data_IF_688421664171
#
_entry.id   IF_688421664171
#
_cell.length_a   1.000
_cell.length_b   1.000
_cell.length_c   1.000
_cell.angle_alpha   90.00
_cell.angle_beta   90.00
_cell.angle_gamma   90.00
#
_symmetry.space_group_name_H-M   'P 1'
#
loop_
_entity.id
_entity.type
_entity.pdbx_description
1 polymer ?
#
# COMPACT_ATOMS: atom_id res chain seq x y z
N UNK A 1 -2.27 2.31 9.39
CA UNK A 1 -2.54 3.73 9.35
C UNK A 1 -3.90 4.03 8.47
N UNK A 2 -4.09 5.28 8.74
CA UNK A 2 -5.61 5.86 8.34
C UNK A 2 -5.42 7.04 6.88
N UNK A 3 -4.21 6.50 6.48
CA UNK A 3 -3.59 7.55 5.25
C UNK A 3 -3.17 6.76 4.43
N UNK A 4 -2.95 6.67 3.12
CA UNK A 4 -2.11 5.93 2.09
C UNK A 4 -0.73 6.36 1.93
N UNK A 5 0.11 5.35 1.77
CA UNK A 5 1.63 5.90 1.05
C UNK A 5 2.05 6.96 0.10
N UNK A 6 2.38 7.77 0.18
CA UNK A 6 3.30 8.13 -1.09
C UNK A 6 3.90 7.06 -1.61
N UNK A 7 3.83 7.31 -3.03
CA UNK A 7 4.84 6.15 -3.97
C UNK A 7 5.85 6.24 -4.23
N UNK A 8 6.64 7.46 -4.36
CA UNK A 8 8.10 7.78 -4.29
C UNK A 8 8.87 7.74 -2.81
N UNK A 9 8.25 7.80 -1.97
CA UNK A 9 8.46 7.72 -0.85
C UNK A 9 8.74 6.02 0.01
N UNK A 10 7.49 5.55 -0.73
CA UNK A 10 7.34 3.78 -0.52
C UNK A 10 8.50 3.26 -0.84
N UNK A 11 9.01 3.72 -1.99
CA UNK A 11 9.84 3.26 -3.47
C UNK A 11 10.85 3.44 -2.63
N UNK A 12 11.24 4.58 -2.68
CA UNK A 12 12.79 5.13 -1.78
C UNK A 12 12.98 4.47 -0.57
N UNK A 13 12.06 3.86 0.69
CA UNK A 13 12.37 3.08 1.51
C UNK A 13 12.59 1.76 1.38
N UNK A 14 11.99 1.19 0.06
CA UNK A 14 11.94 -0.56 0.46
C UNK A 14 12.58 -1.25 -0.82
N UNK A 15 12.59 0.31 -1.83
CA UNK A 15 13.06 -0.34 -2.82
C UNK A 15 14.71 -0.30 -3.43
N UNK A 16 15.40 0.46 -2.43
CA UNK A 16 16.72 0.45 -2.90
C UNK A 16 17.62 -0.48 -1.56
N UNK A 17 18.87 -1.12 -2.08
CA UNK A 17 19.59 -1.84 -1.13
C UNK A 17 21.11 -1.39 -0.89
N UNK A 18 21.98 -1.16 0.29
CA UNK A 18 21.08 -1.77 1.55
C UNK A 18 19.87 -0.58 2.13
N UNK A 19 19.20 -1.09 2.38
CA UNK A 19 18.09 0.05 3.29
C UNK A 19 18.81 0.78 4.41
N UNK A 20 17.97 1.99 4.45
CA UNK A 20 18.45 2.62 5.87
C UNK A 20 17.84 2.82 7.08
N UNK A 21 18.57 2.57 7.95
CA UNK A 21 18.20 2.68 9.71
C UNK A 21 17.67 1.23 9.96
N UNK A 22 16.40 1.57 10.45
CA UNK A 22 15.51 0.39 11.02
C UNK A 22 15.18 -0.84 9.97
N UNK A 23 15.28 -0.30 8.79
CA UNK A 23 14.30 -0.93 7.68
C UNK A 23 15.90 -2.21 6.81
N UNK A 24 17.28 -1.42 6.97
CA UNK A 24 18.16 -2.83 6.91
C UNK A 24 17.84 -4.07 7.11
N UNK A 25 16.67 -4.50 8.74
CA UNK A 25 16.94 -5.44 9.33
C UNK A 25 15.78 -6.32 8.46
N UNK A 26 15.15 -5.70 7.57
CA UNK A 26 13.82 -6.02 7.22
C UNK A 26 14.11 -7.00 6.11
N UNK A 27 14.09 -8.80 6.42
CA UNK A 27 14.33 -9.41 5.36
C UNK A 27 12.81 -9.53 4.28
N UNK A 28 11.83 -10.29 5.05
CA UNK A 28 10.75 -9.64 4.08
C UNK A 28 9.69 -9.12 4.69
N UNK A 29 8.88 -8.39 3.85
CA UNK A 29 7.73 -7.97 3.81
C UNK A 29 6.42 -8.43 3.20
N UNK A 30 5.26 -8.72 3.76
CA UNK A 30 3.92 -8.80 3.04
C UNK A 30 2.70 -8.18 3.38
N UNK A 31 1.45 -7.83 2.65
CA UNK A 31 0.73 -7.35 3.40
C UNK A 31 -0.29 -6.82 2.09
N UNK A 32 -1.02 -5.26 2.43
CA UNK A 32 -1.95 -4.81 2.02
C UNK A 32 -1.33 -3.35 2.25
N UNK A 33 -1.75 -2.76 1.06
CA UNK A 33 -0.83 -0.65 1.34
C UNK A 33 -1.78 -0.35 0.57
N UNK A 34 -2.18 1.10 1.13
CA UNK A 34 -2.90 1.54 0.42
C UNK A 34 -2.24 2.37 0.01
N UNK A 35 -2.01 2.89 -1.77
CA UNK A 35 -1.28 3.99 -1.83
C UNK A 35 -2.06 5.00 -2.59
N UNK A 36 -1.45 6.05 -2.24
CA UNK A 36 -2.34 6.87 -2.88
C UNK A 36 -2.58 7.46 -4.45
N UNK A 37 -1.69 7.17 -5.21
CA UNK A 37 -1.86 7.11 -6.92
C UNK A 37 -3.03 5.97 -7.17
N UNK A 38 -3.69 5.10 -6.17
CA UNK A 38 -4.14 3.79 -6.99
C UNK A 38 -5.00 3.64 -5.16
N UNK A 39 -5.87 5.00 -4.98
CA UNK A 39 -6.44 5.08 -3.87
C UNK A 39 -8.04 4.28 -3.93
N UNK A 40 -8.29 3.48 -5.16
CA UNK A 40 -9.68 2.87 -5.63
C UNK A 40 -9.49 1.48 -5.53
N UNK A 41 -8.23 0.87 -5.25
CA UNK A 41 -7.45 -0.41 -5.17
C UNK A 41 -6.74 -0.71 -4.42
N UNK A 42 -6.55 -2.11 -3.92
CA UNK A 42 -6.26 -2.70 -2.88
C UNK A 42 -4.51 -2.39 -3.56
N UNK A 43 -3.30 -2.64 -2.78
CA UNK A 43 -2.27 -3.21 -3.43
C UNK A 43 -1.51 -3.88 -2.64
N UNK A 44 -0.79 -5.03 -3.03
CA UNK A 44 -0.23 -6.19 -2.48
C UNK A 44 1.38 -5.82 -2.30
N UNK A 45 1.94 -5.33 -1.53
CA UNK A 45 3.29 -5.20 -0.97
C UNK A 45 4.53 -6.42 -0.84
N UNK A 46 5.14 -6.92 -1.42
CA UNK A 46 5.85 -7.82 -1.13
C UNK A 46 7.88 -7.70 -1.13
N UNK A 47 8.37 -8.38 0.04
CA UNK A 47 9.47 -8.50 -0.14
C UNK A 47 10.43 -9.67 -1.21
N UNK A 48 10.63 -10.27 -2.24
CA UNK A 48 10.52 -11.40 -2.27
C UNK A 48 12.42 -11.27 -2.71
N UNK A 49 13.07 -11.80 -1.92
CA UNK A 49 13.93 -11.86 -1.99
C UNK A 49 14.78 -10.58 -1.94
N UNK A 50 15.58 -10.14 -3.14
CA UNK A 50 16.38 -9.04 -3.02
C UNK A 50 15.15 -7.61 -3.45
N UNK A 51 13.79 -8.04 -4.17
CA UNK A 51 13.26 -6.91 -4.48
C UNK A 51 12.16 -6.86 -3.95
N UNK A 52 12.07 -5.63 -3.99
CA UNK A 52 10.29 -4.83 -3.22
C UNK A 52 9.60 -5.03 -4.69
N UNK A 53 8.12 -5.49 -4.36
CA UNK A 53 7.13 -5.01 -5.62
C UNK A 53 5.80 -4.74 -4.90
N UNK A 54 5.19 -3.78 -5.54
CA UNK A 54 3.87 -3.49 -5.39
C UNK A 54 3.09 -3.97 -6.35
N UNK A 55 1.83 -4.84 -6.38
CA UNK A 55 0.97 -5.50 -7.23
C UNK A 55 -0.38 -5.41 -6.58
N UNK A 56 -1.36 -4.63 -8.04
CA UNK A 56 -2.43 -4.44 -8.00
C UNK A 56 -3.00 -5.55 -6.97
N UNK A 57 -4.05 -5.03 -6.12
CA UNK A 57 -4.90 -6.32 -5.55
C UNK A 57 -6.52 -6.14 -6.02
N UNK A 58 -7.25 -6.43 -5.62
CA UNK A 58 -8.57 -6.34 -5.78
C UNK A 58 -9.09 -4.71 -5.22
N UNK A 59 -10.11 -4.17 -5.86
CA UNK A 59 -11.05 -3.08 -5.52
C UNK A 59 -11.36 -2.83 -3.67
N UNK A 60 -11.42 -1.47 -3.42
CA UNK A 60 -11.57 -1.74 -1.67
C UNK A 60 -13.23 -1.70 -1.88
N UNK A 61 -13.97 -2.03 -0.78
CA UNK A 61 -15.05 -2.55 -0.70
C UNK A 61 -15.82 -0.76 -0.60
N UNK A 62 -15.25 0.11 -0.31
CA UNK A 62 -15.33 1.72 -0.73
C UNK A 62 -15.29 2.37 -1.76
N UNK A 63 -14.85 1.47 -2.84
CA UNK A 63 -14.98 2.03 -4.01
C UNK A 63 -15.70 0.90 -5.24
N UNK A 64 -16.17 0.03 -4.66
CA UNK A 64 -17.58 -0.89 -5.24
C UNK A 64 -18.73 -0.41 -5.21
N UNK A 65 -19.51 -0.70 -5.91
CA UNK A 65 -20.56 -0.50 -5.83
C UNK A 65 -21.68 -0.97 -4.81
N UNK A 66 -22.47 -0.59 -4.31
CA UNK A 66 -23.35 -1.32 -2.94
C UNK A 66 -24.34 -2.45 -3.20
N UNK A 67 -24.35 -2.88 -4.67
CA UNK A 67 -25.16 -3.78 -4.99
C UNK A 67 -24.36 -4.73 -5.77
N UNK A 68 -23.04 -4.50 -6.02
CA UNK A 68 -21.90 -5.68 -6.38
C UNK A 68 -21.09 -6.04 -4.85
N UNK A 69 -21.80 -5.87 -3.80
CA UNK A 69 -21.00 -5.98 -2.72
C UNK A 69 -21.90 -7.26 -1.53
N UNK A 70 -20.94 -8.51 -1.34
CA UNK A 70 -21.94 -9.93 -0.82
C UNK A 70 -22.74 -9.24 0.46
N UNK A 71 -23.97 -10.04 0.17
CA UNK A 71 -24.87 -9.61 1.70
C UNK A 71 -23.96 -10.27 2.56
N UNK A 72 -24.13 -9.32 3.77
CA UNK A 72 -23.62 -9.60 5.17
C UNK A 72 -21.92 -8.92 5.13
N UNK A 73 -21.57 -8.07 4.35
CA UNK A 73 -20.22 -7.79 4.56
C UNK A 73 -20.06 -6.76 5.27
N UNK A 74 -21.30 -5.36 5.21
CA UNK A 74 -21.69 -4.59 6.09
C UNK A 74 -21.38 -5.28 7.40
N UNK A 75 -21.74 -6.24 7.95
CA UNK A 75 -21.21 -6.64 9.52
C UNK A 75 -19.58 -7.11 9.75
N UNK A 76 -18.90 -7.39 8.99
CA UNK A 76 -17.90 -7.68 8.72
C UNK A 76 -17.00 -6.67 9.04
N UNK A 77 -17.48 -5.68 7.92
CA UNK A 77 -16.31 -4.49 7.80
C UNK A 77 -17.09 -3.58 8.87
N UNK A 78 -17.64 -3.11 9.48
CA UNK A 78 -17.95 -2.19 10.07
C UNK A 78 -17.19 -1.97 11.53
N UNK A 79 -16.54 -2.65 11.85
CA UNK A 79 -15.84 -2.48 12.76
C UNK A 79 -14.42 -1.62 12.20
N UNK A 80 -13.87 -2.16 11.08
CA UNK A 80 -12.66 -1.51 10.29
C UNK A 80 -13.22 0.23 9.55
N UNK A 81 -14.39 0.20 9.37
CA UNK A 81 -15.01 1.48 8.15
C UNK A 81 -14.46 2.42 8.77
N UNK A 82 -13.84 3.43 8.18
CA UNK A 82 -13.80 4.78 8.42
C UNK A 82 -14.95 5.55 7.63
N UNK A 83 -15.13 6.77 8.13
CA UNK A 83 -16.63 7.66 7.80
C UNK A 83 -16.32 8.17 6.19
N UNK A 84 -14.74 8.87 6.00
CA UNK A 84 -13.91 9.26 5.12
C UNK A 84 -13.53 8.23 4.06
N UNK A 85 -12.91 6.95 4.68
CA UNK A 85 -12.51 6.16 3.77
C UNK A 85 -12.64 4.87 3.40
N UNK A 86 -13.66 4.56 4.61
CA UNK A 86 -14.59 3.54 4.02
C UNK A 86 -13.13 2.18 5.04
N UNK A 87 -13.12 0.92 4.07
CA UNK A 87 -12.06 -0.14 4.30
C UNK A 87 -10.68 0.01 4.14
N UNK A 88 -10.36 1.45 3.47
CA UNK A 88 -8.93 1.50 3.19
C UNK A 88 -8.23 1.40 4.67
N UNK A 89 -6.96 0.27 4.40
CA UNK A 89 -5.94 0.36 5.54
C UNK A 89 -4.54 -0.17 4.65
N UNK A 90 -3.79 -0.17 5.83
CA UNK A 90 -2.63 -0.39 5.53
C UNK A 90 -2.77 -2.02 7.01
N UNK A 91 -1.80 -3.23 5.86
CA UNK A 91 -1.46 -3.87 6.90
C UNK A 91 -0.60 -5.03 6.45
N UNK A 92 0.55 -4.69 7.32
CA UNK A 92 1.84 -5.70 6.59
C UNK A 92 2.12 -6.22 7.91
N UNK A 93 2.81 -7.24 7.42
CA UNK A 93 3.76 -8.04 7.70
C UNK A 93 5.06 -8.30 7.83
N UNK A 94 6.15 -7.80 8.73
CA UNK A 94 7.61 -7.77 7.97
C UNK A 94 8.08 -8.76 9.18
N UNK A 95 9.08 -9.67 8.07
CA UNK A 95 10.19 -10.16 8.99
C UNK A 95 11.49 -10.22 8.94
N UNK A 96 12.21 -9.70 9.90
CA UNK A 96 13.73 -9.62 10.07
C UNK A 96 14.54 -10.12 11.27
N UNK A 97 15.74 -9.57 11.41
CA UNK A 97 16.66 -10.38 12.78
C UNK A 97 16.80 -8.88 13.61
N UNK A 98 16.22 -9.20 14.27
CA UNK A 98 16.41 -7.62 15.68
C UNK A 98 15.74 -6.69 15.43
N UNK A 99 14.33 -7.17 15.01
CA UNK A 99 13.59 -5.67 14.41
C UNK A 99 13.28 -4.71 15.80
N UNK A 100 13.59 -3.71 15.42
CA UNK A 100 13.05 -3.22 16.48
C UNK A 100 12.02 -2.33 15.76
N UNK A 101 10.88 -3.02 16.28
CA UNK A 101 9.14 -2.82 15.87
C UNK A 101 8.67 -1.22 15.90
N UNK A 102 9.41 -0.36 16.71
CA UNK A 102 8.65 0.98 16.77
C UNK A 102 9.85 1.40 15.62
N UNK A 103 10.92 1.14 15.57
CA UNK A 103 11.71 2.10 14.40
C UNK A 103 11.04 1.66 13.01
N UNK A 104 10.77 0.46 12.99
CA UNK A 104 10.20 0.12 12.09
C UNK A 104 8.69 0.59 11.23
N UNK A 105 7.76 0.58 12.35
CA UNK A 105 6.87 1.64 11.91
C UNK A 105 6.66 2.27 11.82
N UNK A 106 7.87 3.43 12.71
CA UNK A 106 8.02 5.04 12.73
C UNK A 106 8.48 5.14 10.86
N UNK A 107 9.40 4.46 10.88
CA UNK A 107 10.30 4.12 9.39
C UNK A 107 9.02 4.19 7.89
N UNK A 108 8.20 3.37 7.76
CA UNK A 108 6.99 3.22 6.94
C UNK A 108 5.97 4.47 7.25
N UNK A 109 5.76 4.61 8.64
CA UNK A 109 4.73 5.63 8.69
C UNK A 109 5.29 7.17 8.00
N UNK A 110 6.88 7.22 8.09
CA UNK A 110 7.25 8.57 7.40
C UNK A 110 7.00 8.45 5.61
N UNK A 111 6.55 7.10 5.60
CA UNK A 111 6.65 6.94 3.98
C UNK A 111 4.97 7.57 3.50
N UNK A 112 4.23 8.06 4.76
CA UNK A 112 2.57 7.56 4.31
C UNK A 112 2.55 9.41 3.95
N UNK A 113 1.24 9.84 3.61
CA UNK A 113 0.89 11.17 3.28
C UNK A 113 0.95 11.86 4.32
N UNK A 114 1.49 13.46 4.02
CA UNK A 114 1.77 14.47 5.18
C UNK A 114 0.31 15.10 5.27
N UNK A 115 -0.08 16.00 6.31
CA UNK A 115 -1.40 16.43 6.20
C UNK A 115 -1.62 17.39 4.94
N UNK A 116 -0.58 18.21 4.58
CA UNK A 116 -0.46 18.81 3.32
C UNK A 116 -1.37 18.73 2.15
N UNK A 117 -0.40 16.98 2.18
CA UNK A 117 -0.59 16.20 1.02
C UNK A 117 -2.35 15.28 0.79
N UNK A 118 -2.58 15.10 2.34
CA UNK A 118 -3.86 14.72 2.42
C UNK A 118 -5.12 15.81 1.72
N UNK A 119 -4.60 17.10 2.57
CA UNK A 119 -5.62 18.33 2.18
C UNK A 119 -5.74 18.11 0.74
N UNK A 120 -4.84 17.92 0.23
CA UNK A 120 -4.81 18.22 -1.73
C UNK A 120 -6.28 17.22 -2.11
N UNK A 121 -6.36 16.01 -1.15
CA UNK A 121 -7.33 15.25 -1.78
C UNK A 121 -7.11 14.43 -3.40
N UNK A 122 -7.97 13.23 -3.46
CA UNK A 122 -7.89 12.77 -4.73
C UNK A 122 -7.21 12.91 -6.24
N UNK A 123 -7.51 13.96 -6.46
CA UNK A 123 -7.25 14.76 -7.76
C UNK A 123 -5.45 15.30 -7.57
N UNK A 124 -5.10 15.75 -6.76
CA UNK A 124 -3.54 15.80 -6.12
C UNK A 124 -2.63 14.12 -5.50
N UNK A 125 -3.48 13.33 -5.17
CA UNK A 125 -3.21 12.42 -5.13
C UNK A 125 -2.86 11.20 -6.25
N UNK A 126 -4.02 11.35 -7.33
CA UNK A 126 -3.92 10.80 -8.56
C UNK A 126 -2.17 11.42 -9.78
N UNK A 127 -2.15 12.63 -9.14
CA UNK A 127 -0.79 13.24 -9.93
C UNK A 127 0.37 13.18 -9.37
N UNK A 128 0.49 12.54 -8.42
CA UNK A 128 1.30 12.09 -8.16
C UNK A 128 2.73 10.88 -8.41
N UNK A 129 3.78 11.15 -9.01
CA UNK A 129 4.75 10.34 -9.14
C UNK A 129 4.62 8.60 -9.01
N UNK A 130 4.38 7.64 -9.61
CA UNK A 130 4.10 6.57 -8.80
C UNK A 130 5.45 5.71 -10.57
N UNK A 131 6.30 4.99 -9.37
CA UNK A 131 7.20 4.30 -9.61
C UNK A 131 6.42 2.49 -9.84
N UNK A 132 5.38 2.38 -9.01
CA UNK A 132 5.31 0.92 -9.54
C UNK A 132 3.96 0.79 -10.88
N UNK A 133 4.05 2.01 -11.30
CA UNK A 133 3.25 2.22 -12.65
C UNK A 133 3.57 1.21 -13.54
N UNK A 134 3.33 0.57 -13.84
CA UNK A 134 3.73 -0.49 -15.93
C UNK A 134 3.85 0.88 -16.54
N UNK A 135 5.38 0.62 -16.82
CA UNK A 135 4.95 1.69 -18.38
C UNK A 135 3.87 1.55 -19.54
N UNK A 136 3.19 2.27 -19.35
CA UNK A 136 2.55 1.57 -20.49
C UNK A 136 2.81 1.24 -22.55
N UNK A 137 2.65 -0.48 -21.65
CA UNK A 137 3.31 -1.37 -22.85
C UNK A 137 4.37 -2.04 -22.24
N UNK A 138 4.64 -3.08 -21.73
CA UNK A 138 4.86 -4.52 -22.28
C UNK A 138 4.93 -4.75 -20.82
N UNK A 139 3.59 -5.87 -21.12
CA UNK A 139 3.55 -7.05 -19.85
C UNK A 139 2.50 -8.15 -20.24
N UNK A 140 2.12 -8.20 -21.28
CA UNK A 140 0.78 -9.30 -21.69
C UNK A 140 1.77 -10.84 -21.11
N UNK A 141 1.72 -11.22 -19.58
CA UNK A 141 2.50 -12.06 -19.65
C UNK A 141 0.96 -13.17 -19.88
N UNK A 142 1.03 -13.68 -21.09
CA UNK A 142 0.07 -15.32 -21.24
C UNK A 142 0.32 -15.92 -19.79
N UNK A 143 -0.52 -16.16 -19.09
CA UNK A 143 -1.05 -17.54 -18.43
C UNK A 143 -0.95 -18.63 -19.04
N UNK A 144 -0.21 -19.10 -20.08
CA UNK A 144 -0.83 -20.24 -20.33
C UNK A 144 -0.90 -21.77 -19.43
N UNK A 145 -2.52 -22.33 -19.69
CA UNK A 145 -2.58 -23.31 -18.56
C UNK A 145 -2.12 -24.52 -18.88
#
# INVERSE_FOLDING_TARGET
ARRPFHPERLQAALGRRPRVGALDRVLRLKGVAWLATRHGTQAHADIAGTQFTVAPGPPWWAATAVEERPAGLKEEIDALWHEEYGDRQIELVCIGRELDQAAVEEALEACLLTDEEMAGGAARWLALADPFREADGQGAHEHNH
#
